data_IF_428352983316
#
_entry.id   IF_428352983316
#
_cell.length_a   1.000
_cell.length_b   1.000
_cell.length_c   1.000
_cell.angle_alpha   90.00
_cell.angle_beta   90.00
_cell.angle_gamma   90.00
#
_symmetry.space_group_name_H-M   'P 1'
#
loop_
_entity.id
_entity.type
_entity.pdbx_description
1 polymer ?
#
# COMPACT_ATOMS: atom_id res chain seq x y z
N UNK A 1 -2.73 9.14 -25.27
CA UNK A 1 -2.47 10.15 -26.27
C UNK A 1 -0.83 10.11 -25.83
N UNK A 2 -0.52 10.01 -26.70
CA UNK A 2 0.64 9.68 -27.10
C UNK A 2 2.10 11.04 -26.75
N UNK A 3 3.23 11.04 -25.87
CA UNK A 3 3.58 12.10 -25.55
C UNK A 3 4.35 13.12 -26.48
N UNK A 4 4.43 11.94 -28.14
CA UNK A 4 4.61 12.48 -28.79
C UNK A 4 3.57 13.69 -30.18
N UNK A 5 2.59 13.13 -29.79
CA UNK A 5 1.41 14.17 -30.49
C UNK A 5 0.77 15.13 -29.62
N UNK A 6 1.76 15.59 -28.53
CA UNK A 6 1.41 16.11 -27.36
C UNK A 6 2.65 17.62 -28.09
N UNK A 7 3.75 16.56 -28.39
CA UNK A 7 4.90 17.56 -28.49
C UNK A 7 4.72 18.65 -29.75
N UNK A 8 3.72 17.88 -30.89
CA UNK A 8 3.91 18.38 -32.29
C UNK A 8 2.87 19.41 -32.52
N UNK A 9 1.92 19.31 -31.61
CA UNK A 9 0.72 20.30 -31.05
C UNK A 9 0.79 21.92 -30.72
N UNK A 10 2.46 21.89 -29.46
CA UNK A 10 2.62 22.66 -28.88
C UNK A 10 3.97 23.65 -30.09
N UNK A 11 4.46 22.70 -30.72
CA UNK A 11 5.22 23.09 -31.49
C UNK A 11 4.49 24.12 -33.07
N UNK A 12 3.60 24.00 -33.22
CA UNK A 12 2.62 24.44 -34.12
C UNK A 12 1.83 25.70 -33.59
N UNK A 13 1.45 26.24 -31.97
CA UNK A 13 1.25 27.16 -31.46
C UNK A 13 2.45 28.29 -31.05
N UNK A 14 3.64 28.30 -31.40
CA UNK A 14 4.47 29.24 -31.21
C UNK A 14 4.93 28.95 -29.94
N UNK A 15 4.49 28.38 -29.20
CA UNK A 15 4.88 28.40 -27.40
C UNK A 15 6.11 27.84 -27.29
N UNK A 16 7.29 28.35 -27.94
CA UNK A 16 9.29 28.10 -27.70
C UNK A 16 9.69 27.37 -26.59
N UNK A 17 9.27 27.86 -25.30
CA UNK A 17 9.70 27.77 -24.19
C UNK A 17 9.05 26.17 -23.43
N UNK A 18 9.36 25.09 -24.01
CA UNK A 18 9.06 24.06 -23.29
C UNK A 18 9.57 24.29 -21.47
N UNK A 19 10.95 24.71 -21.48
CA UNK A 19 11.41 25.22 -20.36
C UNK A 19 10.65 26.32 -19.00
N UNK A 20 9.48 26.87 -19.41
CA UNK A 20 8.82 27.40 -19.12
C UNK A 20 7.26 26.72 -17.94
N UNK A 21 6.96 26.00 -18.90
CA UNK A 21 6.35 25.00 -18.69
C UNK A 21 6.73 24.39 -17.30
N UNK A 22 7.89 23.55 -17.41
CA UNK A 22 8.91 23.38 -16.07
C UNK A 22 8.83 23.93 -14.81
N UNK A 23 9.15 25.01 -15.19
CA UNK A 23 9.29 25.82 -13.97
C UNK A 23 8.19 26.24 -13.24
N UNK A 24 6.78 26.44 -13.89
CA UNK A 24 5.44 26.96 -13.37
C UNK A 24 4.90 25.25 -12.23
N UNK A 25 5.26 24.26 -12.46
CA UNK A 25 4.96 22.89 -11.46
C UNK A 25 5.82 22.79 -10.41
N UNK A 26 6.38 23.66 -9.58
CA UNK A 26 7.01 22.90 -8.94
C UNK A 26 6.13 22.03 -7.50
N UNK A 27 5.03 22.35 -7.43
CA UNK A 27 3.63 21.54 -6.79
C UNK A 27 3.35 19.80 -7.20
N UNK A 28 3.91 19.18 -8.15
CA UNK A 28 3.43 18.08 -8.72
C UNK A 28 3.70 16.93 -7.61
N UNK A 29 4.10 17.33 -6.50
CA UNK A 29 4.89 16.16 -6.00
C UNK A 29 4.27 16.74 -4.12
N UNK A 30 3.06 17.38 -4.33
CA UNK A 30 2.44 17.17 -2.86
C UNK A 30 2.06 15.63 -2.78
N UNK A 31 2.39 15.15 -2.49
CA UNK A 31 1.69 13.49 -2.19
C UNK A 31 0.96 13.53 -1.17
N UNK A 32 -0.54 13.16 -0.99
CA UNK A 32 -1.39 12.96 0.25
C UNK A 32 -0.66 12.30 1.12
N UNK A 33 -0.15 12.86 2.35
CA UNK A 33 0.62 12.79 3.02
C UNK A 33 -0.32 12.54 4.24
N UNK A 34 -1.04 11.58 5.16
CA UNK A 34 -2.35 11.63 6.07
C UNK A 34 -1.46 11.48 7.13
N UNK A 35 -2.04 13.11 7.94
CA UNK A 35 -1.79 12.53 9.35
C UNK A 35 -2.95 11.65 9.95
N UNK A 36 -2.35 10.66 10.80
CA UNK A 36 -3.57 9.72 11.79
C UNK A 36 -3.90 10.43 13.20
N UNK A 37 -4.83 11.03 13.78
CA UNK A 37 -5.47 11.45 15.00
C UNK A 37 -6.27 10.38 15.38
N UNK A 38 -5.86 10.11 16.91
CA UNK A 38 -6.57 9.65 17.79
C UNK A 38 -7.10 10.35 18.81
N UNK A 39 -8.52 10.54 18.66
CA UNK A 39 -9.49 11.79 19.51
C UNK A 39 -9.89 10.50 20.78
N UNK A 40 -10.15 11.40 21.77
CA UNK A 40 -10.50 11.46 23.51
C UNK A 40 -11.20 12.32 24.29
N UNK A 41 -10.60 12.73 25.21
CA UNK A 41 -10.96 13.89 25.59
C UNK A 41 -10.06 15.16 25.12
N UNK A 42 -9.52 15.12 23.93
CA UNK A 42 -8.57 15.85 23.23
C UNK A 42 -7.75 14.90 22.21
N UNK A 43 -6.84 15.22 21.83
CA UNK A 43 -5.65 14.68 21.10
C UNK A 43 -4.92 13.88 21.95
N UNK A 44 -5.02 12.26 21.82
CA UNK A 44 -4.44 11.28 22.33
C UNK A 44 -3.25 10.59 21.83
N UNK A 45 -3.04 10.79 20.14
CA UNK A 45 -1.47 10.42 19.30
C UNK A 45 -1.85 10.74 18.39
N UNK A 46 -0.76 11.19 17.64
CA UNK A 46 -0.51 11.44 16.27
C UNK A 46 0.14 10.81 15.64
N UNK A 47 0.14 10.31 14.06
CA UNK A 47 1.24 9.66 13.42
C UNK A 47 1.10 10.30 11.84
N UNK A 48 2.35 10.77 11.29
CA UNK A 48 1.66 10.88 10.05
C UNK A 48 2.87 12.39 9.93
N UNK A 49 2.53 12.89 8.55
CA UNK A 49 2.77 14.26 8.27
C UNK A 49 1.76 14.97 7.96
N UNK A 50 1.73 16.60 8.44
CA UNK A 50 0.79 17.61 7.97
C UNK A 50 1.58 18.94 7.81
N UNK A 51 1.13 19.75 7.13
CA UNK A 51 1.98 21.24 6.67
C UNK A 51 3.35 21.37 7.00
N UNK A 52 3.63 20.58 6.31
CA UNK A 52 5.10 20.40 6.89
C UNK A 52 5.89 19.91 7.89
N UNK A 53 5.38 19.44 8.73
CA UNK A 53 6.10 18.89 10.03
C UNK A 53 5.32 17.20 10.48
N UNK A 54 6.23 16.47 10.93
CA UNK A 54 6.64 15.18 10.89
C UNK A 54 6.20 14.79 12.48
N UNK A 55 5.09 13.95 12.86
CA UNK A 55 4.80 13.85 13.81
C UNK A 55 5.22 12.53 14.21
N UNK A 56 6.05 11.62 15.22
CA UNK A 56 6.44 10.20 15.15
C UNK A 56 6.86 10.22 16.70
N UNK A 57 7.25 9.32 17.35
CA UNK A 57 7.42 8.79 18.60
C UNK A 57 8.40 7.75 18.80
N UNK A 58 9.15 7.80 19.65
CA UNK A 58 10.45 7.04 19.96
C UNK A 58 10.38 6.65 21.24
N UNK A 59 11.17 5.71 21.99
CA UNK A 59 11.47 5.26 23.20
C UNK A 59 11.50 6.40 24.31
N UNK A 60 11.72 7.66 24.14
CA UNK A 60 11.44 8.64 25.27
C UNK A 60 10.64 9.27 25.23
N UNK A 61 9.38 9.31 23.83
CA UNK A 61 8.65 10.00 23.98
C UNK A 61 8.06 10.56 22.21
N UNK A 62 7.16 11.45 22.32
CA UNK A 62 6.29 11.75 20.92
C UNK A 62 7.35 12.50 20.49
N UNK A 63 7.35 13.64 19.40
CA UNK A 63 8.12 14.52 19.09
C UNK A 63 8.03 14.82 17.58
N UNK A 64 7.80 16.40 17.46
CA UNK A 64 7.94 16.71 16.03
C UNK A 64 9.01 17.17 14.82
N UNK A 65 8.85 16.64 14.10
CA UNK A 65 10.31 17.34 12.98
C UNK A 65 9.57 18.10 11.96
N UNK A 66 10.39 18.94 11.33
CA UNK A 66 10.24 19.35 9.94
C UNK A 66 10.31 18.58 9.11
N UNK A 67 9.85 18.99 7.70
CA UNK A 67 9.68 17.81 6.84
C UNK A 67 10.63 18.19 5.87
N UNK A 68 11.42 17.48 5.53
CA UNK A 68 11.96 17.13 3.74
C UNK A 68 11.45 16.67 2.62
N UNK A 69 11.27 17.51 1.72
CA UNK A 69 10.48 16.57 0.58
C UNK A 69 11.62 15.83 0.36
N UNK A 70 11.35 14.56 0.15
CA UNK A 70 11.55 13.43 -0.58
C UNK A 70 11.88 13.60 -2.18
N UNK A 71 13.30 13.47 -2.57
CA UNK A 71 13.39 13.30 -4.20
C UNK A 71 12.96 11.99 -4.48
N UNK A 72 12.13 12.23 -6.01
CA UNK A 72 11.69 10.80 -6.36
C UNK A 72 12.41 9.89 -7.24
N UNK A 73 13.25 8.89 -6.79
CA UNK A 73 14.21 8.46 -7.69
C UNK A 73 13.98 8.16 -8.82
N UNK A 74 12.42 7.16 -9.22
CA UNK A 74 11.76 6.53 -10.24
C UNK A 74 12.57 5.34 -9.98
N UNK A 75 13.54 4.35 -9.45
CA UNK A 75 13.80 3.36 -9.12
C UNK A 75 13.12 1.85 -9.77
N UNK A 76 13.79 1.34 -10.35
CA UNK A 76 13.09 0.53 -11.15
C UNK A 76 11.92 -0.61 -9.83
N UNK A 77 12.33 -0.81 -8.47
CA UNK A 77 11.46 -1.24 -7.59
C UNK A 77 10.58 -0.27 -7.65
N UNK A 78 10.41 0.83 -7.55
CA UNK A 78 9.18 1.55 -7.72
C UNK A 78 8.21 1.76 -8.46
N UNK A 79 8.75 1.88 -10.08
CA UNK A 79 8.16 1.01 -11.24
C UNK A 79 7.25 -0.23 -11.05
N UNK A 80 8.25 -0.88 -10.54
CA UNK A 80 7.44 -2.83 -10.54
C UNK A 80 6.64 -2.68 -9.26
N UNK A 81 6.63 -2.15 -8.09
CA UNK A 81 5.62 -2.08 -7.13
C UNK A 81 4.61 -1.17 -8.01
N UNK A 82 4.57 -0.34 -8.72
CA UNK A 82 3.45 0.57 -9.53
C UNK A 82 2.78 -0.25 -10.58
N UNK A 83 3.54 -1.13 -11.41
CA UNK A 83 3.07 -2.05 -11.90
C UNK A 83 2.17 -3.42 -11.59
N UNK A 84 2.76 -3.85 -9.99
CA UNK A 84 2.32 -4.66 -9.31
C UNK A 84 1.16 -4.29 -8.63
N UNK A 85 0.71 -3.14 -8.70
CA UNK A 85 -0.81 -2.40 -7.86
C UNK A 85 -1.64 -2.45 -8.90
N UNK A 86 -1.97 -1.83 -10.53
CA UNK A 86 -1.75 -2.10 -11.07
C UNK A 86 -2.85 -3.47 -11.78
N UNK A 87 -1.92 -4.26 -12.11
CA UNK A 87 -1.71 -5.46 -12.28
C UNK A 87 -2.95 -6.22 -11.60
N UNK A 88 -2.84 -6.13 -10.05
CA UNK A 88 -3.78 -6.81 -9.17
C UNK A 88 -5.10 -5.92 -8.62
N UNK A 89 -5.32 -4.77 -8.73
CA UNK A 89 -6.29 -3.82 -8.82
C UNK A 89 -7.20 -3.87 -10.63
N UNK A 90 -6.46 -4.30 -11.79
CA UNK A 90 -7.34 -4.79 -12.72
C UNK A 90 -7.82 -6.17 -12.50
N UNK A 91 -6.94 -7.14 -12.09
CA UNK A 91 -7.42 -8.57 -11.22
C UNK A 91 -8.58 -8.91 -11.00
N UNK A 92 -8.78 -7.66 -10.24
CA UNK A 92 -9.91 -7.16 -8.68
C UNK A 92 -11.20 -7.75 -9.99
N UNK A 93 -11.23 -6.99 -11.02
CA UNK A 93 -12.25 -6.20 -11.48
C UNK A 93 -12.56 -7.27 -13.12
N UNK A 94 -11.74 -8.01 -13.35
CA UNK A 94 -11.70 -8.94 -14.45
C UNK A 94 -11.61 -10.39 -14.03
N UNK A 95 -12.54 -10.97 -15.26
CA UNK A 95 -11.83 -12.69 -15.11
C UNK A 95 -10.61 -13.17 -14.65
N UNK A 96 -10.68 -13.86 -13.67
CA UNK A 96 -11.66 -15.03 -12.76
C UNK A 96 -12.16 -14.47 -11.90
N UNK A 97 -12.46 -13.15 -11.37
CA UNK A 97 -13.11 -12.83 -10.31
C UNK A 97 -14.29 -12.70 -10.33
N UNK A 98 -15.17 -13.40 -9.44
CA UNK A 98 -16.49 -13.43 -9.04
C UNK A 98 -16.36 -12.64 -7.96
N UNK A 99 -18.37 -12.55 -8.05
CA UNK A 99 -18.99 -11.93 -6.93
C UNK A 99 -18.53 -13.04 -5.46
N UNK A 100 -18.88 -14.29 -5.68
CA UNK A 100 -18.64 -15.29 -4.38
C UNK A 100 -17.26 -15.36 -4.11
N UNK A 101 -15.69 -15.11 -5.03
CA UNK A 101 -14.53 -14.72 -4.47
C UNK A 101 -14.52 -13.35 -3.80
N UNK A 102 -14.91 -12.58 -4.44
CA UNK A 102 -15.07 -11.17 -3.79
C UNK A 102 -15.69 -11.08 -2.04
N UNK A 103 -16.83 -11.60 -2.43
CA UNK A 103 -17.82 -12.03 -0.81
C UNK A 103 -16.76 -12.56 0.03
N UNK A 104 -15.89 -14.14 -0.16
CA UNK A 104 -15.06 -14.76 0.62
C UNK A 104 -13.92 -14.11 1.20
N UNK A 105 -13.38 -13.06 0.30
CA UNK A 105 -12.37 -12.03 0.83
C UNK A 105 -12.87 -10.85 1.41
N UNK A 106 -14.38 -10.71 1.34
CA UNK A 106 -14.93 -9.36 2.44
C UNK A 106 -14.90 -10.00 3.88
N UNK A 107 -15.41 -10.89 3.86
CA UNK A 107 -15.71 -12.37 4.83
C UNK A 107 -14.77 -12.52 5.47
N UNK A 108 -13.44 -12.81 4.95
CA UNK A 108 -11.45 -12.69 5.79
C UNK A 108 -10.99 -11.20 5.90
N UNK A 109 -11.72 -10.34 5.14
CA UNK A 109 -11.40 -9.28 5.40
C UNK A 109 -11.81 -8.57 7.02
N UNK A 110 -12.59 -8.90 7.13
CA UNK A 110 -13.95 -8.71 8.50
C UNK A 110 -13.65 -9.06 9.33
N UNK A 111 -12.82 -10.70 9.71
CA UNK A 111 -12.65 -11.30 10.86
C UNK A 111 -11.10 -11.41 10.84
N UNK A 112 -10.28 -10.64 10.20
CA UNK A 112 -9.38 -9.85 10.24
C UNK A 112 -8.80 -8.43 11.45
N UNK A 113 -8.41 -8.61 12.28
CA UNK A 113 -7.98 -7.59 13.16
C UNK A 113 -6.60 -7.12 12.51
N UNK A 114 -6.61 -6.09 11.89
CA UNK A 114 -5.58 -4.62 11.50
C UNK A 114 -4.98 -3.98 12.48
N UNK A 115 -3.85 -3.80 12.87
CA UNK A 115 -3.35 -2.49 13.99
C UNK A 115 -3.10 -1.41 12.98
N UNK A 116 -3.74 0.14 12.83
CA UNK A 116 -2.99 1.03 12.59
C UNK A 116 -1.72 1.65 13.16
N UNK A 117 -1.42 2.91 12.86
CA UNK A 117 -0.33 3.39 13.18
C UNK A 117 -0.12 3.97 14.39
N UNK A 118 -1.36 4.39 15.19
CA UNK A 118 -1.92 4.76 16.27
C UNK A 118 -2.48 3.37 17.55
N UNK A 119 -2.54 2.15 16.88
CA UNK A 119 -2.53 1.38 17.57
C UNK A 119 -4.05 1.03 18.04
N UNK A 120 -5.33 1.74 17.03
CA UNK A 120 -6.29 1.31 16.62
C UNK A 120 -6.89 -0.31 15.84
N UNK A 121 -7.90 -1.08 16.10
CA UNK A 121 -7.90 -2.09 15.37
C UNK A 121 -8.64 -1.33 14.35
N UNK A 122 -8.75 -1.52 13.09
CA UNK A 122 -8.75 -1.70 11.95
C UNK A 122 -8.96 -2.52 10.75
N UNK A 123 -10.46 -2.82 10.42
CA UNK A 123 -11.02 -3.91 9.49
C UNK A 123 -10.30 -3.38 7.87
N UNK A 124 -9.48 -4.18 7.09
CA UNK A 124 -9.25 -3.79 6.08
C UNK A 124 -10.92 -3.99 4.81
N UNK A 125 -10.77 -3.38 3.98
CA UNK A 125 -11.64 -3.88 2.91
C UNK A 125 -11.37 -5.30 2.49
N UNK A 126 -12.32 -6.14 1.81
CA UNK A 126 -11.69 -7.36 0.83
C UNK A 126 -10.85 -7.26 -0.21
N UNK A 127 -10.92 -5.95 -0.88
CA UNK A 127 -10.15 -5.39 -1.96
C UNK A 127 -8.91 -5.21 -1.37
N UNK A 128 -8.78 -4.51 -0.08
CA UNK A 128 -7.47 -4.24 0.55
C UNK A 128 -6.53 -5.32 0.75
N UNK A 129 -7.96 -6.53 1.29
CA UNK A 129 -6.59 -7.83 1.97
C UNK A 129 -6.62 -8.75 0.34
N UNK A 130 -7.36 -8.95 -0.49
CA UNK A 130 -6.76 -9.33 -1.61
C UNK A 130 -4.90 -8.75 -2.16
N UNK A 131 -5.33 -7.23 -2.49
CA UNK A 131 -3.64 -6.87 -2.86
C UNK A 131 -2.71 -6.89 -2.09
N UNK A 132 -3.11 -7.29 -0.74
CA UNK A 132 -1.96 -6.99 0.13
C UNK A 132 -1.28 -8.53 0.54
N UNK A 133 -2.75 -9.58 0.22
CA UNK A 133 -1.90 -10.62 0.32
C UNK A 133 -0.87 -11.46 -0.93
N UNK A 134 -1.62 -10.74 -2.04
CA UNK A 134 -1.44 -11.29 -3.47
C UNK A 134 0.08 -10.55 -3.90
N UNK A 135 -0.09 -9.30 -3.46
CA UNK A 135 1.47 -8.37 -3.48
C UNK A 135 2.73 -8.87 -2.79
N UNK A 136 1.95 -9.64 -1.63
CA UNK A 136 3.35 -10.41 -0.77
C UNK A 136 3.47 -11.86 -1.46
N UNK A 137 2.72 -12.33 -1.93
CA UNK A 137 3.50 -13.65 -2.59
C UNK A 137 3.71 -13.77 -3.94
N UNK A 138 3.43 -12.58 -5.13
CA UNK A 138 3.79 -12.31 -6.45
C UNK A 138 5.34 -11.86 -5.60
N UNK A 139 5.49 -11.10 -4.92
CA UNK A 139 7.18 -10.55 -4.94
C UNK A 139 7.97 -11.90 -4.16
N UNK A 140 7.14 -12.84 -3.63
CA UNK A 140 8.27 -14.33 -3.32
C UNK A 140 8.14 -15.40 -4.16
N UNK A 141 7.42 -14.74 -5.52
CA UNK A 141 7.74 -15.76 -6.73
C UNK A 141 6.43 -16.88 -6.52
N UNK A 142 5.47 -16.75 -6.04
CA UNK A 142 4.34 -17.34 -5.70
C UNK A 142 2.84 -16.76 -7.05
N UNK A 143 2.41 -17.76 -7.25
CA UNK A 143 1.19 -17.47 -8.42
C UNK A 143 -0.09 -16.52 -7.62
N UNK A 144 -0.82 -15.84 -8.59
CA UNK A 144 -2.24 -15.21 -7.67
C UNK A 144 -3.32 -16.54 -7.84
N UNK A 145 -3.40 -15.43 -6.36
CA UNK A 145 -4.20 -16.77 -5.67
C UNK A 145 -5.49 -15.58 -5.72
N UNK A 146 -7.21 -16.08 -6.10
CA UNK A 146 -8.29 -15.62 -6.94
C UNK A 146 -9.38 -16.16 -5.61
N UNK A 147 -8.91 -17.41 -5.28
CA UNK A 147 -9.82 -17.95 -4.06
C UNK A 147 -9.37 -16.99 -2.69
N UNK A 148 -10.29 -16.59 -2.16
CA UNK A 148 -10.24 -16.06 -0.69
C UNK A 148 -10.17 -17.03 -0.17
N UNK A 149 -9.58 -17.31 1.27
CA UNK A 149 -9.48 -17.85 2.23
C UNK A 149 -10.51 -17.92 3.19
N UNK A 150 -10.91 -19.56 3.32
CA UNK A 150 -12.15 -20.16 3.88
C UNK A 150 -11.61 -20.07 5.72
N UNK A 151 -10.75 -20.09 5.69
CA UNK A 151 -10.27 -19.53 7.39
C UNK A 151 -9.70 -18.45 7.40
N UNK A 152 -10.45 -18.34 9.33
CA UNK A 152 -9.60 -16.79 9.35
C UNK A 152 -8.57 -17.41 10.52
N UNK A 153 -8.04 -17.98 10.49
CA UNK A 153 -7.27 -18.85 11.34
C UNK A 153 -5.92 -18.60 11.02
N UNK A 154 -4.54 -19.38 11.64
CA UNK A 154 -3.68 -20.35 11.10
C UNK A 154 -4.09 -21.75 11.17
N UNK A 155 -3.45 -22.27 9.87
CA UNK A 155 -3.90 -23.54 9.85
C UNK A 155 -3.38 -24.67 10.85
N UNK A 156 -3.57 -25.59 11.28
CA UNK A 156 -3.51 -26.37 12.15
C UNK A 156 -1.35 -26.62 12.41
N UNK A 157 -0.77 -26.12 13.28
CA UNK A 157 0.58 -26.05 13.35
C UNK A 157 1.12 -28.22 12.50
N UNK A 158 1.71 -27.98 11.85
CA UNK A 158 2.01 -29.40 10.93
C UNK A 158 2.35 -30.68 11.95
N UNK A 159 2.12 -31.42 12.12
CA UNK A 159 2.50 -32.37 13.32
C UNK A 159 3.23 -33.31 12.75
N UNK A 160 4.52 -32.54 11.59
CA UNK A 160 5.64 -33.35 11.77
C UNK A 160 7.13 -32.31 12.25
N UNK A 161 6.75 -31.44 12.35
CA UNK A 161 7.69 -30.54 13.51
C UNK A 161 7.52 -31.40 14.84
N UNK A 162 7.76 -32.30 15.15
CA UNK A 162 7.96 -32.92 16.48
C UNK A 162 9.52 -33.62 16.88
N UNK A 163 10.31 -33.19 17.15
CA UNK A 163 11.66 -33.86 18.07
C UNK A 163 11.23 -35.67 18.03
N UNK A 164 11.55 -36.49 17.36
CA UNK A 164 11.14 -37.87 17.27
C UNK A 164 12.53 -38.03 18.77
N UNK A 165 12.73 -38.01 19.56
CA UNK A 165 13.63 -38.26 20.97
C UNK A 165 13.35 -39.62 20.63
N UNK A 166 14.36 -40.58 19.45
CA UNK A 166 14.49 -41.76 19.61
C UNK A 166 15.61 -42.02 20.93
N UNK A 167 14.88 -42.69 21.99
CA UNK A 167 15.89 -43.38 23.05
C UNK A 167 15.96 -44.27 22.48
N UNK A 168 17.48 -44.63 21.84
CA UNK A 168 17.88 -45.96 21.70
C UNK A 168 18.62 -46.38 23.06
N UNK A 169 17.76 -47.38 23.29
CA UNK A 169 17.91 -48.74 24.24
C UNK A 169 19.12 -49.94 23.79
#
# INVERSE_FOLDING_TARGET
MNFQMFQAMMISLGLSDFHLFNALYPLQQMHIFNLLVKYGGGILDMRGSIGGQTHARNRFGSYIRARTSPVNPKSSRQVGARIMMMYLAEQWRESPMDNAKREAWATYAAGVDWRNKVDQVVHLTGFNMFIRSNAALIRAGGTLVTDGPPDIGLPPGDPDFYCRFGESG
#
